data_IF_621955482500
#
_entry.id   IF_621955482500
#
_cell.length_a   1.000
_cell.length_b   1.000
_cell.length_c   1.000
_cell.angle_alpha   90.00
_cell.angle_beta   90.00
_cell.angle_gamma   90.00
#
_symmetry.space_group_name_H-M   'P 1'
#
loop_
_entity.id
_entity.type
_entity.pdbx_description
1 polymer ?
#
# COMPACT_ATOMS: atom_id res chain seq x y z
N UNK A 1 39.96 -3.87 -3.68
CA UNK A 1 38.79 -3.28 -4.59
C UNK A 1 38.74 -1.84 -5.33
N UNK A 2 39.93 -1.42 -5.45
CA UNK A 2 40.70 0.67 -5.54
C UNK A 2 39.99 0.66 -7.35
N UNK A 3 40.06 -0.26 -8.29
CA UNK A 3 40.11 0.32 -9.64
C UNK A 3 38.09 0.32 -9.54
N UNK A 4 37.55 -0.30 -8.95
CA UNK A 4 36.04 -0.34 -8.96
C UNK A 4 35.62 1.45 -8.31
N UNK A 5 35.79 1.47 -7.03
CA UNK A 5 35.57 2.71 -6.82
C UNK A 5 36.58 3.92 -7.30
N UNK A 6 37.13 3.82 -7.68
CA UNK A 6 37.80 5.21 -8.80
C UNK A 6 37.06 5.56 -9.87
N UNK A 7 36.72 4.31 -10.42
CA UNK A 7 35.67 4.58 -12.11
C UNK A 7 34.36 5.00 -11.30
N UNK A 8 34.00 4.54 -10.16
CA UNK A 8 32.47 4.86 -9.86
C UNK A 8 32.96 6.67 -9.47
N UNK A 9 33.75 7.08 -8.70
CA UNK A 9 34.06 8.26 -8.03
C UNK A 9 34.36 9.41 -9.41
N UNK A 10 34.61 8.98 -10.23
CA UNK A 10 35.41 10.26 -11.77
C UNK A 10 33.76 10.18 -12.56
N UNK A 11 33.35 8.83 -12.57
CA UNK A 11 31.83 8.90 -13.49
C UNK A 11 32.64 8.31 -14.92
N UNK A 12 33.37 8.60 -15.46
CA UNK A 12 33.90 8.50 -16.75
C UNK A 12 35.52 8.74 -16.86
N UNK A 13 36.03 8.53 -17.34
CA UNK A 13 37.77 8.21 -17.56
C UNK A 13 38.24 7.23 -18.53
N UNK A 14 39.52 7.53 -17.99
CA UNK A 14 40.37 6.65 -19.29
C UNK A 14 41.32 5.54 -18.54
N UNK A 15 42.17 4.38 -19.17
CA UNK A 15 42.77 3.64 -18.20
C UNK A 15 44.05 4.25 -18.05
N UNK A 16 44.43 5.71 -18.37
CA UNK A 16 46.17 6.26 -17.89
C UNK A 16 45.59 6.86 -16.66
N UNK A 17 44.37 7.68 -17.23
CA UNK A 17 44.20 8.43 -15.80
C UNK A 17 43.60 8.21 -14.77
N UNK A 18 43.04 6.92 -14.87
CA UNK A 18 42.04 6.43 -13.50
C UNK A 18 42.94 4.93 -13.25
N UNK A 19 43.35 4.66 -13.95
CA UNK A 19 43.87 3.01 -13.43
C UNK A 19 45.08 2.53 -13.54
N UNK A 20 46.14 3.33 -14.28
CA UNK A 20 47.47 2.95 -14.05
C UNK A 20 48.17 4.14 -13.15
N UNK A 21 48.37 5.50 -14.16
CA UNK A 21 49.40 6.31 -13.10
C UNK A 21 49.02 6.82 -11.74
N UNK A 22 47.77 6.54 -11.57
CA UNK A 22 46.95 7.48 -10.29
C UNK A 22 47.47 6.26 -8.78
N UNK A 23 47.28 4.70 -9.47
CA UNK A 23 46.91 3.86 -8.56
C UNK A 23 48.61 3.28 -8.73
N UNK A 24 49.48 3.33 -9.80
CA UNK A 24 51.37 3.41 -9.62
C UNK A 24 51.79 4.29 -8.47
N UNK A 25 51.38 5.71 -8.58
CA UNK A 25 51.73 6.82 -7.52
C UNK A 25 51.33 6.37 -6.11
N UNK A 26 50.02 5.98 -5.81
CA UNK A 26 49.48 5.67 -4.65
C UNK A 26 50.45 4.40 -4.29
N UNK A 27 51.02 3.12 -4.86
CA UNK A 27 51.64 2.12 -4.52
C UNK A 27 52.57 2.67 -4.39
N UNK A 28 53.73 3.09 -5.07
CA UNK A 28 55.08 3.62 -5.24
C UNK A 28 55.55 4.91 -4.42
N UNK A 29 53.84 6.01 -3.53
CA UNK A 29 54.48 6.87 -2.81
C UNK A 29 54.51 6.34 -1.64
N UNK A 30 54.56 5.11 -0.83
CA UNK A 30 54.93 4.88 0.43
C UNK A 30 56.12 4.66 1.29
N UNK A 31 56.12 6.17 1.84
CA UNK A 31 57.64 5.97 2.33
C UNK A 31 58.51 5.33 3.37
N UNK A 32 57.85 3.73 3.92
CA UNK A 32 58.35 3.26 4.52
C UNK A 32 58.77 2.11 3.47
N UNK A 33 58.87 1.88 2.61
CA UNK A 33 59.49 0.86 1.21
C UNK A 33 60.65 1.25 0.86
N UNK A 34 61.58 1.82 1.72
CA UNK A 34 63.02 1.87 0.91
C UNK A 34 63.48 1.07 -0.31
N UNK A 35 63.35 0.99 -1.14
CA UNK A 35 63.18 0.09 -1.96
C UNK A 35 64.03 0.26 -3.35
N UNK A 36 65.01 -0.57 -4.02
CA UNK A 36 65.31 -0.17 -4.88
C UNK A 36 64.92 0.22 -6.27
N UNK A 37 65.17 1.12 -7.03
CA UNK A 37 64.85 1.09 -7.81
C UNK A 37 64.13 0.78 -9.35
N UNK A 38 64.78 -0.39 -9.18
CA UNK A 38 64.35 -1.45 -10.31
C UNK A 38 63.19 -2.43 -9.98
N UNK A 39 62.73 -2.39 -8.61
CA UNK A 39 61.38 -3.02 -7.78
C UNK A 39 60.24 -2.36 -8.48
N UNK A 40 60.67 -0.84 -8.41
CA UNK A 40 59.45 0.67 -8.61
C UNK A 40 59.07 -0.03 -9.92
N UNK A 41 60.10 -0.12 -11.14
CA UNK A 41 59.65 -0.96 -12.47
C UNK A 41 58.98 -2.22 -12.61
N UNK A 42 59.26 -3.22 -12.00
CA UNK A 42 58.65 -4.21 -11.90
C UNK A 42 57.17 -4.25 -11.48
N UNK A 43 56.72 -3.16 -10.18
CA UNK A 43 55.40 -3.04 -9.54
C UNK A 43 54.55 -2.13 -10.58
N UNK A 44 55.23 -1.43 -11.07
CA UNK A 44 54.40 -0.49 -12.71
C UNK A 44 54.00 -1.37 -13.04
N UNK A 45 54.56 -2.74 -13.76
CA UNK A 45 54.12 -3.08 -15.09
C UNK A 45 53.05 -4.73 -14.34
N UNK A 46 53.45 -4.96 -13.37
CA UNK A 46 52.04 -5.95 -12.23
C UNK A 46 50.96 -4.98 -12.33
N UNK A 47 51.22 -3.73 -11.32
CA UNK A 47 49.94 -3.22 -10.95
C UNK A 47 49.20 -3.02 -12.53
N UNK A 48 49.85 -2.38 -13.95
CA UNK A 48 48.99 -2.54 -15.04
C UNK A 48 48.36 -3.91 -15.71
N UNK A 49 49.15 -4.77 -15.00
CA UNK A 49 48.62 -5.91 -15.70
C UNK A 49 47.26 -6.40 -15.00
N UNK A 50 47.47 -6.03 -13.45
CA UNK A 50 46.30 -6.43 -12.94
C UNK A 50 45.37 -5.46 -12.96
N UNK A 51 45.32 -4.30 -13.17
CA UNK A 51 44.21 -3.43 -13.79
C UNK A 51 43.52 -4.02 -14.72
N UNK A 52 44.15 -4.28 -15.99
CA UNK A 52 43.00 -4.90 -17.41
C UNK A 52 42.64 -6.04 -16.64
N UNK A 53 42.77 -7.29 -15.46
CA UNK A 53 42.18 -8.26 -14.97
C UNK A 53 41.15 -7.45 -14.45
N UNK A 54 41.54 -6.67 -13.90
CA UNK A 54 39.88 -5.89 -12.93
C UNK A 54 39.02 -5.45 -13.78
N UNK A 55 39.32 -4.55 -14.85
CA UNK A 55 38.88 -3.77 -16.16
C UNK A 55 38.00 -5.10 -16.63
N UNK A 56 38.59 -6.10 -17.20
CA UNK A 56 37.86 -6.94 -17.73
C UNK A 56 36.84 -7.74 -17.06
N UNK A 57 36.83 -7.65 -16.01
CA UNK A 57 35.99 -8.31 -15.05
C UNK A 57 34.62 -7.52 -14.82
N UNK A 58 34.82 -6.37 -14.39
CA UNK A 58 34.16 -5.20 -14.28
C UNK A 58 33.13 -5.08 -16.00
N UNK A 59 33.61 -4.87 -16.84
CA UNK A 59 33.07 -4.73 -17.87
C UNK A 59 32.36 -6.25 -18.02
N UNK A 60 32.92 -7.07 -18.20
CA UNK A 60 31.99 -9.02 -18.19
C UNK A 60 30.66 -8.53 -16.87
N UNK A 61 31.11 -8.13 -15.99
CA UNK A 61 29.60 -7.75 -15.12
C UNK A 61 28.44 -6.52 -15.52
N UNK A 62 29.39 -6.08 -16.62
CA UNK A 62 28.13 -5.07 -16.74
C UNK A 62 28.26 -3.82 -16.04
N UNK A 63 29.33 -3.75 -15.00
CA UNK A 63 29.63 -2.14 -14.04
C UNK A 63 30.20 -1.32 -14.63
N UNK A 64 30.93 -1.34 -16.05
CA UNK A 64 31.97 -0.89 -16.42
C UNK A 64 31.41 -0.56 -17.73
N UNK A 65 31.21 0.60 -18.99
CA UNK A 65 31.26 0.14 -20.00
C UNK A 65 33.24 0.99 -21.02
N UNK A 66 33.58 0.23 -21.41
CA UNK A 66 34.51 1.11 -22.21
C UNK A 66 33.99 0.85 -23.83
N UNK A 67 34.33 2.27 -24.35
CA UNK A 67 34.77 2.51 -25.68
C UNK A 67 35.90 3.00 -26.41
N UNK A 68 36.61 2.45 -26.74
CA UNK A 68 37.85 2.47 -26.97
C UNK A 68 38.87 2.94 -26.10
N UNK A 69 39.35 4.01 -25.64
CA UNK A 69 40.23 4.60 -24.45
C UNK A 69 38.96 5.25 -23.11
N UNK A 70 37.87 5.59 -23.30
CA UNK A 70 37.06 6.00 -22.47
C UNK A 70 36.25 4.85 -21.71
N UNK A 71 36.48 4.81 -20.17
CA UNK A 71 35.41 3.67 -19.35
C UNK A 71 34.63 5.07 -18.56
N UNK A 72 33.28 3.92 -19.00
CA UNK A 72 32.16 4.63 -18.14
C UNK A 72 31.79 4.09 -16.89
N UNK A 73 31.06 4.58 -16.07
CA UNK A 73 30.73 3.82 -14.89
C UNK A 73 29.37 3.86 -15.16
N UNK A 74 28.61 2.19 -14.99
CA UNK A 74 27.43 2.12 -15.41
C UNK A 74 26.55 1.96 -14.06
N UNK A 75 27.43 1.10 -13.26
CA UNK A 75 26.53 0.88 -11.82
C UNK A 75 26.92 -0.69 -11.78
N UNK A 76 26.43 -0.88 -10.30
CA UNK A 76 26.27 -2.73 -9.77
C UNK A 76 25.07 -3.06 -10.58
N UNK A 77 25.12 -4.04 -11.03
CA UNK A 77 24.17 -5.03 -12.18
C UNK A 77 22.74 -5.03 -11.57
N UNK A 78 22.66 -5.19 -10.08
CA UNK A 78 21.78 -5.07 -9.13
C UNK A 78 20.77 -3.65 -8.47
N UNK A 79 21.23 -2.76 -8.10
CA UNK A 79 21.30 -1.57 -7.52
C UNK A 79 19.60 -1.32 -7.97
N UNK A 80 19.70 -0.40 -9.53
CA UNK A 80 18.48 0.22 -9.77
C UNK A 80 17.51 -0.33 -10.42
N UNK A 81 17.55 -1.09 -11.39
CA UNK A 81 16.63 -1.93 -11.82
C UNK A 81 16.03 -2.80 -10.62
N UNK A 82 16.18 -3.63 -9.90
CA UNK A 82 16.06 -4.17 -9.22
C UNK A 82 15.05 -3.43 -7.76
N UNK A 83 15.74 -2.76 -7.69
CA UNK A 83 15.19 -1.63 -6.53
C UNK A 83 14.05 -0.80 -6.89
N UNK A 84 13.90 -0.48 -8.35
CA UNK A 84 12.64 -0.06 -8.83
C UNK A 84 11.96 -1.08 -9.14
N UNK A 85 11.88 -2.31 -9.52
CA UNK A 85 10.87 -3.32 -9.57
C UNK A 85 10.43 -3.75 -7.55
N UNK A 86 10.82 -3.41 -6.78
CA UNK A 86 10.79 -3.74 -5.46
C UNK A 86 9.88 -2.36 -4.67
N UNK A 87 10.47 -1.67 -5.52
CA UNK A 87 9.68 -0.01 -5.66
C UNK A 87 8.16 -0.32 -5.85
N UNK A 88 7.97 -0.62 -7.17
CA UNK A 88 6.96 -0.45 -7.70
C UNK A 88 5.82 -2.10 -7.10
N UNK A 89 6.03 -2.70 -6.73
CA UNK A 89 5.60 -3.62 -5.75
C UNK A 89 5.37 -3.23 -4.36
N UNK A 90 5.77 -2.61 -3.58
CA UNK A 90 5.94 -1.98 -2.49
C UNK A 90 4.51 -0.83 -2.53
N UNK A 91 4.39 0.13 -4.14
CA UNK A 91 3.57 0.91 -4.05
C UNK A 91 2.25 0.32 -4.24
N UNK A 92 2.53 -0.78 -5.31
CA UNK A 92 0.95 -1.62 -5.40
C UNK A 92 0.77 -1.81 -3.89
N UNK A 93 1.24 -2.87 -3.16
CA UNK A 93 0.73 -3.15 -1.86
C UNK A 93 0.37 -2.03 -1.01
N UNK A 94 0.90 -0.84 -1.04
CA UNK A 94 0.24 0.41 -0.54
C UNK A 94 -0.75 1.36 -0.59
N UNK A 95 -0.81 1.12 -2.48
CA UNK A 95 -2.14 1.39 -2.95
C UNK A 95 -3.49 0.66 -2.87
N UNK A 96 -3.05 -0.71 -2.56
CA UNK A 96 -4.22 -1.46 -1.93
C UNK A 96 -4.65 -1.19 -0.79
N UNK A 97 -3.69 -1.53 0.12
CA UNK A 97 -3.89 -1.14 1.50
C UNK A 97 -4.82 0.40 2.09
N UNK A 98 -4.53 1.17 1.20
CA UNK A 98 -4.90 2.63 1.15
C UNK A 98 -6.34 2.15 0.46
N UNK A 99 -6.93 1.62 -0.32
CA UNK A 99 -8.20 1.83 -0.76
C UNK A 99 -8.90 0.87 0.31
N UNK A 100 -8.25 -0.27 0.95
CA UNK A 100 -8.88 -0.87 1.97
C UNK A 100 -9.52 -0.21 2.64
N UNK A 101 -8.38 0.79 3.66
CA UNK A 101 -9.04 1.83 4.36
C UNK A 101 -9.83 2.72 4.61
N UNK A 102 -9.58 3.42 2.54
CA UNK A 102 -10.65 4.02 2.45
C UNK A 102 -12.27 3.59 2.21
N UNK A 103 -12.31 2.11 2.09
CA UNK A 103 -13.79 1.10 1.72
C UNK A 103 -14.35 1.15 3.44
N UNK A 104 -13.33 0.70 3.98
CA UNK A 104 -13.60 0.45 5.80
C UNK A 104 -14.09 1.91 6.30
N UNK A 105 -13.51 2.75 6.14
CA UNK A 105 -13.52 3.97 6.61
C UNK A 105 -15.19 4.53 6.04
N UNK A 106 -15.51 4.11 4.74
CA UNK A 106 -16.89 4.84 4.36
C UNK A 106 -17.91 3.74 5.24
N UNK A 107 -17.54 2.48 5.08
CA UNK A 107 -18.87 1.86 5.80
C UNK A 107 -19.15 2.39 7.30
N UNK A 108 -17.79 2.58 8.13
CA UNK A 108 -17.91 3.25 9.34
C UNK A 108 -18.86 4.74 9.37
N UNK A 109 -18.13 5.09 7.99
CA UNK A 109 -19.40 6.26 8.44
C UNK A 109 -20.70 6.30 8.31
N UNK A 110 -21.53 5.09 6.97
CA UNK A 110 -22.68 4.84 7.25
C UNK A 110 -23.08 4.68 8.16
N UNK A 111 -22.16 3.74 8.80
CA UNK A 111 -22.70 2.49 9.81
C UNK A 111 -23.33 3.96 11.07
N UNK A 112 -22.27 4.80 11.44
CA UNK A 112 -22.32 5.88 12.13
C UNK A 112 -23.93 7.03 11.70
N UNK A 113 -23.67 7.06 10.85
CA UNK A 113 -25.18 7.69 9.81
C UNK A 113 -26.13 6.64 10.26
N UNK A 114 -26.25 5.90 9.96
CA UNK A 114 -27.68 4.80 9.91
C UNK A 114 -27.96 5.07 11.65
N UNK A 115 -26.97 4.31 12.53
CA UNK A 115 -27.53 5.10 13.89
C UNK A 115 -27.84 6.16 14.61
N UNK A 116 -27.62 7.42 13.94
CA UNK A 116 -27.94 8.66 14.18
C UNK A 116 -29.26 8.78 13.63
N UNK A 117 -29.68 8.71 12.26
CA UNK A 117 -30.50 8.57 11.75
C UNK A 117 -31.79 8.10 12.59
N UNK A 118 -31.37 6.45 13.10
CA UNK A 118 -31.81 5.76 13.36
C UNK A 118 -32.77 6.14 14.91
N UNK A 119 -31.86 6.70 15.94
CA UNK A 119 -31.99 7.18 16.88
C UNK A 119 -32.92 8.63 16.54
N UNK A 120 -32.21 9.46 15.74
CA UNK A 120 -33.29 10.00 15.63
C UNK A 120 -35.05 10.07 15.34
N UNK A 121 -34.70 9.06 14.51
CA UNK A 121 -36.47 8.97 13.86
C UNK A 121 -37.05 8.31 15.08
N UNK A 122 -36.24 7.69 16.38
CA UNK A 122 -37.22 7.25 17.38
C UNK A 122 -37.22 8.01 18.11
N UNK A 123 -36.56 8.75 18.70
CA UNK A 123 -36.84 9.93 19.49
C UNK A 123 -38.25 10.70 18.93
N UNK A 124 -38.00 10.65 17.92
CA UNK A 124 -39.28 11.88 17.10
C UNK A 124 -40.79 10.88 17.58
N UNK A 125 -40.87 9.74 17.11
CA UNK A 125 -41.58 8.63 17.20
C UNK A 125 -41.98 8.40 19.04
N UNK A 126 -40.86 8.23 20.12
CA UNK A 126 -41.53 8.35 21.23
C UNK A 126 -42.29 9.53 21.60
N UNK A 127 -41.96 10.78 21.19
CA UNK A 127 -42.82 11.54 21.43
C UNK A 127 -44.34 11.55 21.14
N UNK A 128 -44.60 10.79 19.84
CA UNK A 128 -46.04 10.82 19.62
C UNK A 128 -46.76 9.20 19.60
N UNK A 129 -45.90 8.15 19.98
CA UNK A 129 -46.35 7.51 20.73
C UNK A 129 -45.59 6.74 21.48
N UNK A 130 -45.93 6.28 22.74
CA UNK A 130 -45.05 5.31 23.74
C UNK A 130 -45.15 3.54 22.89
N UNK A 131 -43.73 3.82 23.33
CA UNK A 131 -43.25 2.30 22.12
C UNK A 131 -43.48 1.52 23.16
N UNK A 132 -44.28 0.43 23.04
CA UNK A 132 -44.31 -1.08 24.05
C UNK A 132 -43.28 -1.95 23.63
N UNK A 133 -42.71 -2.38 24.54
CA UNK A 133 -41.87 -3.41 25.41
C UNK A 133 -42.02 -4.46 24.09
N UNK A 134 -42.38 -5.22 23.84
CA UNK A 134 -42.19 -6.37 22.42
C UNK A 134 -42.51 -5.78 21.98
N UNK A 135 -42.31 -4.88 21.02
CA UNK A 135 -42.46 -4.04 19.83
C UNK A 135 -41.14 -3.53 19.18
N UNK A 136 -40.10 -3.96 20.36
CA UNK A 136 -38.59 -3.43 19.60
C UNK A 136 -37.49 -4.51 20.01
N UNK A 137 -36.07 -4.01 18.66
CA UNK A 137 -35.46 -4.89 18.95
C UNK A 137 -34.30 -3.96 19.53
N UNK A 138 -33.78 -4.23 20.07
CA UNK A 138 -32.42 -3.22 20.22
C UNK A 138 -31.10 -3.73 19.81
N UNK A 139 -30.04 -2.67 19.45
CA UNK A 139 -29.01 -3.05 18.63
C UNK A 139 -27.55 -3.47 19.90
N UNK A 140 -26.95 -4.29 19.46
CA UNK A 140 -26.82 -5.15 17.79
C UNK A 140 -27.46 -6.32 18.08
N UNK A 141 -28.13 -7.10 16.33
CA UNK A 141 -28.62 -7.57 16.35
C UNK A 141 -28.62 -8.57 14.61
N UNK A 142 -28.63 -9.67 14.34
CA UNK A 142 -28.40 -10.69 13.33
C UNK A 142 -29.85 -11.11 12.92
N UNK A 143 -30.44 -10.95 11.67
CA UNK A 143 -31.66 -11.79 11.54
C UNK A 143 -31.18 -12.82 10.78
N UNK A 144 -32.37 -13.96 10.73
CA UNK A 144 -32.02 -15.18 9.83
C UNK A 144 -33.14 -14.91 9.21
N UNK A 145 -33.35 -14.74 7.83
CA UNK A 145 -34.75 -15.04 7.32
C UNK A 145 -34.21 -16.14 6.47
N UNK A 146 -35.50 -16.91 6.22
CA UNK A 146 -35.87 -17.92 5.33
C UNK A 146 -37.60 -17.57 4.70
N UNK A 147 -37.82 -18.81 3.66
CA UNK A 147 -39.44 -18.74 3.55
C UNK A 147 -40.30 -18.79 4.51
N UNK A 148 -41.06 -19.02 4.23
CA UNK A 148 -42.54 -18.86 5.31
C UNK A 148 -42.70 -20.36 5.33
N UNK A 149 -42.46 -21.20 4.64
CA UNK A 149 -42.75 -22.93 4.22
C UNK A 149 -41.70 -23.72 4.61
N UNK A 150 -40.54 -22.67 4.87
CA UNK A 150 -39.49 -23.81 6.06
C UNK A 150 -39.41 -24.24 7.07
N UNK A 151 -39.61 -25.30 7.10
CA UNK A 151 -39.26 -25.96 8.85
C UNK A 151 -37.92 -25.80 9.55
N UNK A 152 -38.17 -25.23 10.71
CA UNK A 152 -37.33 -25.23 11.01
C UNK A 152 -37.25 -25.70 12.69
N UNK A 153 -35.92 -26.60 12.87
CA UNK A 153 -35.65 -27.50 14.04
C UNK A 153 -35.18 -26.58 14.82
N UNK A 154 -35.02 -25.93 16.24
CA UNK A 154 -34.07 -25.13 16.54
C UNK A 154 -34.09 -25.88 18.02
N UNK A 155 -32.80 -26.32 18.38
CA UNK A 155 -32.42 -27.03 20.00
C UNK A 155 -31.40 -25.97 20.53
N UNK A 156 -31.94 -25.69 21.46
CA UNK A 156 -30.91 -24.93 22.33
C UNK A 156 -30.50 -25.67 23.95
N UNK A 157 -29.54 -24.95 24.36
CA UNK A 157 -28.80 -25.68 25.76
C UNK A 157 -28.96 -25.50 26.48
N UNK A 158 -29.29 -26.00 27.78
CA UNK A 158 -30.09 -25.29 29.16
C UNK A 158 -29.11 -23.95 29.56
N UNK A 159 -28.22 -23.65 29.43
CA UNK A 159 -27.47 -22.45 29.61
C UNK A 159 -27.49 -21.60 28.80
N UNK A 160 -28.10 -21.59 27.34
CA UNK A 160 -28.54 -20.47 26.48
C UNK A 160 -27.52 -19.98 25.93
N UNK A 161 -26.58 -20.60 26.17
CA UNK A 161 -24.87 -20.64 24.95
C UNK A 161 -25.09 -20.92 23.65
N UNK A 162 -25.11 -21.84 23.60
CA UNK A 162 -25.44 -22.74 21.83
C UNK A 162 -27.14 -22.81 21.34
N UNK A 163 -27.04 -22.91 20.25
CA UNK A 163 -28.22 -22.32 19.77
C UNK A 163 -27.98 -23.34 17.78
N UNK A 164 -28.11 -24.29 18.23
CA UNK A 164 -28.50 -25.05 16.84
C UNK A 164 -29.59 -24.96 15.89
N UNK A 165 -29.60 -24.13 15.04
CA UNK A 165 -30.70 -23.85 13.37
C UNK A 165 -30.12 -25.04 12.65
N UNK A 166 -31.41 -26.18 12.51
CA UNK A 166 -31.63 -26.68 11.10
C UNK A 166 -32.89 -26.18 10.28
N UNK A 167 -32.91 -26.11 9.25
CA UNK A 167 -33.24 -25.55 8.04
C UNK A 167 -33.71 -26.69 6.89
N UNK A 168 -34.88 -26.54 6.73
CA UNK A 168 -34.97 -27.80 5.60
C UNK A 168 -34.96 -27.09 4.30
N UNK A 169 -34.49 -26.12 4.09
CA UNK A 169 -34.40 -24.44 2.97
C UNK A 169 -33.27 -23.42 3.20
N UNK A 170 -33.15 -23.27 2.26
CA UNK A 170 -32.23 -22.29 2.02
C UNK A 170 -32.56 -21.21 3.15
N UNK A 171 -31.60 -19.86 3.98
CA UNK A 171 -31.41 -19.44 4.76
C UNK A 171 -30.41 -18.18 4.49
N UNK A 172 -30.98 -16.77 5.00
CA UNK A 172 -29.82 -15.36 4.44
C UNK A 172 -29.88 -14.80 5.74
N UNK A 173 -28.32 -14.53 6.15
CA UNK A 173 -28.18 -14.05 7.31
C UNK A 173 -28.03 -12.43 7.15
N UNK A 174 -28.51 -11.61 7.68
CA UNK A 174 -28.20 -10.44 7.94
C UNK A 174 -27.66 -9.60 8.91
N UNK A 175 -26.85 -8.55 8.65
CA UNK A 175 -26.43 -7.91 9.94
C UNK A 175 -27.40 -6.61 10.20
N UNK A 176 -27.58 -5.99 11.72
CA UNK A 176 -28.10 -4.76 11.78
C UNK A 176 -27.79 -3.62 10.53
N UNK A 177 -26.71 -3.52 10.56
CA UNK A 177 -26.64 -2.06 9.55
C UNK A 177 -27.43 -2.53 7.76
N UNK A 178 -27.26 -3.65 7.51
CA UNK A 178 -27.93 -3.80 6.28
C UNK A 178 -29.61 -3.99 6.40
N UNK A 179 -29.94 -4.52 7.97
CA UNK A 179 -31.44 -3.75 8.14
C UNK A 179 -31.85 -2.64 7.88
N UNK A 180 -30.38 -1.87 8.29
CA UNK A 180 -31.29 -0.80 8.30
C UNK A 180 -30.53 0.19 7.14
N UNK A 181 -30.35 -0.25 6.26
CA UNK A 181 -29.72 0.39 5.01
C UNK A 181 -31.46 -0.18 4.07
N UNK A 182 -31.46 -1.47 4.02
CA UNK A 182 -32.70 -1.69 3.58
C UNK A 182 -33.80 -1.24 4.30
N UNK A 183 -34.69 -1.07 5.62
CA UNK A 183 -35.43 0.17 6.22
C UNK A 183 -35.53 1.41 5.59
N UNK A 184 -34.19 1.66 4.47
CA UNK A 184 -34.30 3.01 3.87
C UNK A 184 -33.71 4.53 5.02
N UNK A 185 -33.31 3.84 5.88
CA UNK A 185 -32.53 4.97 7.06
C UNK A 185 -31.40 5.71 6.79
N UNK A 186 -30.41 5.10 5.86
CA UNK A 186 -29.56 5.39 4.63
C UNK A 186 -30.29 5.01 3.40
N UNK A 187 -30.37 6.32 2.79
CA UNK A 187 -30.84 5.72 0.86
C UNK A 187 -29.72 5.06 0.24
N UNK A 188 -29.98 4.13 -0.21
CA UNK A 188 -28.97 3.41 -1.01
C UNK A 188 -27.96 4.02 -2.02
N UNK A 189 -28.62 4.77 -2.64
CA UNK A 189 -27.78 5.88 -3.65
C UNK A 189 -27.01 6.66 -3.04
N UNK A 190 -26.71 6.66 -1.70
CA UNK A 190 -25.28 7.39 -1.30
C UNK A 190 -24.20 5.98 -1.70
N UNK A 191 -24.44 5.04 -2.51
CA UNK A 191 -23.92 3.85 -2.53
C UNK A 191 -23.37 3.29 -4.20
N UNK A 192 -24.46 3.57 -5.04
CA UNK A 192 -24.47 3.19 -6.21
C UNK A 192 -23.82 3.71 -6.86
N UNK A 193 -22.53 3.21 -7.78
CA UNK A 193 -21.78 3.38 -8.61
C UNK A 193 -21.62 5.01 -9.97
N UNK A 194 -22.80 5.29 -9.27
CA UNK A 194 -23.41 6.40 -10.45
C UNK A 194 -23.62 7.41 -10.32
N UNK A 195 -22.85 8.05 -8.97
CA UNK A 195 -22.02 9.30 -8.30
C UNK A 195 -22.93 10.07 -8.20
N UNK A 196 -24.58 9.87 -7.83
CA UNK A 196 -25.75 10.90 -8.07
C UNK A 196 -25.72 10.82 -6.23
N UNK A 197 -25.27 11.64 -5.95
CA UNK A 197 -25.04 11.58 -4.17
C UNK A 197 -26.24 12.69 -3.70
N UNK A 198 -26.75 12.36 -2.81
CA UNK A 198 -28.01 13.32 -2.24
C UNK A 198 -27.32 14.54 -1.55
N UNK A 199 -26.99 15.55 -2.02
CA UNK A 199 -26.09 16.78 -1.17
C UNK A 199 -27.07 16.77 0.05
N UNK A 200 -28.38 16.25 0.52
CA UNK A 200 -28.89 16.79 1.65
C UNK A 200 -28.22 15.85 2.57
N UNK A 201 -28.04 14.34 2.06
CA UNK A 201 -27.56 13.45 2.89
C UNK A 201 -26.08 14.04 3.21
N UNK A 202 -25.28 14.41 2.22
CA UNK A 202 -23.81 14.65 2.79
C UNK A 202 -23.44 15.54 3.39
N UNK A 203 -24.67 16.99 3.53
CA UNK A 203 -24.25 17.91 4.29
C UNK A 203 -24.42 16.84 6.05
N UNK A 204 -25.77 16.20 5.69
CA UNK A 204 -26.36 15.97 7.61
C UNK A 204 -25.09 14.96 7.86
N UNK A 205 -24.11 13.86 6.42
CA UNK A 205 -23.21 13.34 7.30
C UNK A 205 -22.18 14.17 7.68
N UNK A 206 -21.33 15.35 6.83
CA UNK A 206 -20.64 15.91 7.33
C UNK A 206 -21.02 16.74 8.86
N UNK A 207 -22.09 16.97 9.73
CA UNK A 207 -22.53 17.50 10.44
C UNK A 207 -22.14 16.54 11.99
N UNK A 208 -22.24 14.87 11.20
CA UNK A 208 -22.62 14.04 11.50
C UNK A 208 -21.08 13.67 12.51
N UNK A 209 -20.10 13.80 11.27
CA UNK A 209 -18.61 13.17 11.12
C UNK A 209 -17.96 14.09 12.18
N UNK A 210 -16.56 13.95 12.42
CA UNK A 210 -15.81 14.68 12.79
C UNK A 210 -15.29 15.67 11.46
N UNK A 211 -14.88 17.08 12.11
CA UNK A 211 -14.64 17.51 11.48
C UNK A 211 -13.17 17.27 10.35
N UNK A 212 -12.66 16.81 10.85
CA UNK A 212 -11.55 15.93 9.79
C UNK A 212 -11.62 15.35 9.34
N UNK A 213 -12.55 14.51 9.05
CA UNK A 213 -13.33 13.61 8.28
C UNK A 213 -14.13 14.53 7.17
N UNK A 214 -15.29 15.30 8.15
CA UNK A 214 -16.10 15.93 7.13
C UNK A 214 -15.65 16.79 6.20
N UNK A 215 -14.12 17.14 5.92
CA UNK A 215 -13.98 17.80 4.68
C UNK A 215 -13.00 16.71 3.78
N UNK A 216 -12.88 15.97 4.69
CA UNK A 216 -12.75 14.55 3.32
C UNK A 216 -13.82 13.47 2.44
N UNK A 217 -14.90 13.47 3.45
CA UNK A 217 -16.42 12.77 3.13
C UNK A 217 -16.30 12.75 1.52
N UNK A 218 -16.60 14.37 0.91
CA UNK A 218 -16.92 14.15 -0.77
C UNK A 218 -16.13 13.12 -1.90
N UNK A 219 -14.46 13.13 -1.36
CA UNK A 219 -13.34 12.23 -1.28
C UNK A 219 -13.18 10.66 -0.93
N UNK A 220 -14.04 10.92 -0.22
CA UNK A 220 -14.03 9.10 0.06
C UNK A 220 -15.38 8.94 -0.62
N UNK A 221 -16.01 9.12 -0.98
CA UNK A 221 -17.19 8.71 -1.98
C UNK A 221 -17.28 8.67 -3.23
N UNK A 222 -16.50 9.80 -3.67
CA UNK A 222 -15.78 9.39 -5.49
C UNK A 222 -15.18 8.50 -5.03
N UNK A 223 -15.10 7.72 -6.13
CA UNK A 223 -13.75 6.81 -7.28
C UNK A 223 -13.68 7.82 -7.85
N UNK A 224 -12.06 7.78 -7.40
CA UNK A 224 -11.01 8.40 -7.85
C UNK A 224 -10.36 8.04 -9.15
N UNK A 225 -11.57 8.10 -10.38
CA UNK A 225 -10.75 7.40 -11.95
C UNK A 225 -9.79 9.07 -12.43
N UNK A 226 -9.44 9.01 -11.58
CA UNK A 226 -8.00 10.46 -12.30
C UNK A 226 -7.14 10.17 -10.94
N UNK A 227 -6.05 9.33 -10.59
CA UNK A 227 -4.69 9.46 -10.20
C UNK A 227 -4.23 8.41 -11.39
N UNK A 228 -4.17 8.66 -12.76
CA UNK A 228 -3.58 8.49 -13.68
C UNK A 228 -3.15 9.85 -14.22
N UNK A 229 -2.14 10.57 -13.44
CA UNK A 229 -1.53 11.42 -14.69
C UNK A 229 -0.26 11.74 -13.35
N UNK A 230 0.21 11.11 -12.95
CA UNK A 230 1.66 11.67 -12.11
C UNK A 230 2.52 10.97 -13.16
N UNK A 231 2.97 11.78 -14.59
CA UNK A 231 3.97 11.59 -15.72
C UNK A 231 5.23 11.71 -14.86
N UNK A 232 6.13 10.79 -14.65
CA UNK A 232 7.84 11.06 -14.58
C UNK A 232 8.18 11.77 -15.82
#
# INVERSE_FOLDING_TARGET
MKVCEKVQQKGTTTYNEVVADELVREFSGDPDRGMPSNDQTYDQKNIRRRVYDALNVLMAMNIISKEKKEIKWIGLPTNSAQECDTLEKELGTLRDRVQEKKERLRELIIQQYAYKNLVKRNRERENENALKENSCIQLPFVVINTSKQTVIDCSISNDKFEYLFNFDNTFEIHNDIEILKRMGIVSSDVLDTTGNLNVKELEEIKTIVPKSVGDNVPGTFNNFTSVDNISL
#
